data_IF_105659838350
#
_entry.id   IF_105659838350
#
_cell.length_a   1.000
_cell.length_b   1.000
_cell.length_c   1.000
_cell.angle_alpha   90.00
_cell.angle_beta   90.00
_cell.angle_gamma   90.00
#
_symmetry.space_group_name_H-M   'P 1'
#
loop_
_entity.id
_entity.type
_entity.pdbx_description
1 polymer ?
#
# COMPACT_ATOMS: atom_id res chain seq x y z
N UNK A 1 75.37 -59.43 -6.79
CA UNK A 1 74.34 -58.54 -8.30
C UNK A 1 72.74 -58.99 -7.86
N UNK A 2 72.36 -57.52 -7.55
CA UNK A 2 70.69 -57.64 -7.38
C UNK A 2 70.22 -57.40 -8.43
N UNK A 3 69.46 -58.20 -8.76
CA UNK A 3 68.08 -58.92 -9.53
C UNK A 3 66.70 -57.89 -8.98
N UNK A 4 66.06 -56.72 -9.53
CA UNK A 4 65.05 -56.12 -9.32
C UNK A 4 63.87 -56.42 -9.61
N UNK A 5 62.53 -56.98 -8.69
CA UNK A 5 61.26 -56.98 -9.08
C UNK A 5 60.78 -55.91 -9.35
N UNK A 6 60.24 -55.73 -10.67
CA UNK A 6 59.20 -54.62 -10.38
C UNK A 6 57.84 -55.22 -11.30
N UNK A 7 56.84 -54.23 -10.44
CA UNK A 7 55.45 -54.56 -10.80
C UNK A 7 54.85 -53.96 -11.83
N UNK A 8 54.12 -54.72 -12.74
CA UNK A 8 53.07 -54.39 -14.01
C UNK A 8 52.13 -53.88 -13.18
N UNK A 9 52.15 -52.23 -13.84
CA UNK A 9 51.18 -51.40 -13.46
C UNK A 9 49.73 -51.57 -14.66
N UNK A 10 48.65 -52.39 -13.71
CA UNK A 10 47.45 -52.43 -14.48
C UNK A 10 46.42 -51.16 -14.57
N UNK A 11 46.33 -51.01 -15.87
CA UNK A 11 45.78 -49.52 -16.02
C UNK A 11 44.38 -50.52 -16.83
N UNK A 12 43.43 -49.98 -15.78
CA UNK A 12 42.05 -50.10 -16.02
C UNK A 12 41.18 -49.29 -16.76
N UNK A 13 40.93 -49.51 -17.42
CA UNK A 13 40.23 -48.94 -19.11
C UNK A 13 38.90 -48.83 -18.41
N UNK A 14 38.49 -48.12 -17.48
CA UNK A 14 36.83 -47.61 -17.38
C UNK A 14 35.84 -47.63 -19.07
N UNK A 15 35.89 -49.22 -19.58
CA UNK A 15 34.82 -49.35 -20.93
C UNK A 15 33.50 -48.07 -20.58
N UNK A 16 33.40 -47.48 -21.01
CA UNK A 16 31.60 -46.47 -21.11
C UNK A 16 31.45 -47.53 -22.00
N UNK A 17 30.21 -48.58 -21.60
CA UNK A 17 29.48 -49.23 -22.17
C UNK A 17 28.84 -48.54 -23.53
N UNK A 18 28.51 -48.79 -24.21
CA UNK A 18 27.45 -47.81 -25.74
C UNK A 18 26.32 -48.19 -25.51
N UNK A 19 25.50 -48.24 -24.90
CA UNK A 19 24.16 -49.60 -25.32
C UNK A 19 23.91 -49.59 -26.90
N UNK A 20 23.62 -50.36 -27.02
CA UNK A 20 23.48 -51.44 -28.04
C UNK A 20 21.97 -51.99 -28.25
N UNK A 21 20.85 -51.03 -28.39
CA UNK A 21 19.53 -51.13 -28.94
C UNK A 21 18.88 -51.63 -30.03
N UNK A 22 18.28 -52.51 -30.50
CA UNK A 22 17.94 -53.33 -31.36
C UNK A 22 16.78 -52.30 -32.16
N UNK A 23 16.83 -51.68 -33.67
CA UNK A 23 16.03 -50.66 -34.54
C UNK A 23 14.54 -50.97 -34.10
N UNK A 24 13.83 -51.00 -33.45
CA UNK A 24 12.45 -51.05 -33.67
C UNK A 24 12.06 -50.49 -32.25
N UNK A 25 12.35 -49.54 -31.45
CA UNK A 25 12.07 -48.76 -30.40
C UNK A 25 11.65 -47.30 -30.72
N UNK A 26 9.95 -46.89 -30.70
CA UNK A 26 9.45 -44.88 -30.88
C UNK A 26 11.14 -44.31 -30.51
N UNK A 27 11.10 -43.19 -31.35
CA UNK A 27 11.87 -42.71 -31.11
C UNK A 27 11.94 -41.26 -30.08
N UNK A 28 12.61 -42.35 -28.98
CA UNK A 28 12.00 -41.26 -27.48
C UNK A 28 13.48 -40.23 -27.72
N UNK A 29 13.44 -39.04 -27.78
CA UNK A 29 14.05 -37.80 -27.30
C UNK A 29 15.12 -38.56 -26.39
N UNK A 30 16.15 -38.02 -26.56
CA UNK A 30 17.31 -38.68 -25.36
C UNK A 30 17.17 -37.94 -24.23
N UNK A 31 16.76 -38.44 -22.82
CA UNK A 31 17.11 -38.14 -21.57
C UNK A 31 17.75 -37.00 -21.56
N UNK A 32 18.81 -36.10 -21.58
CA UNK A 32 19.27 -34.90 -21.21
C UNK A 32 18.71 -34.11 -22.40
N UNK A 33 18.01 -34.48 -23.35
CA UNK A 33 17.39 -33.58 -24.29
C UNK A 33 15.87 -33.43 -23.76
N UNK A 34 15.58 -34.28 -23.63
CA UNK A 34 14.10 -33.38 -22.44
C UNK A 34 14.77 -33.09 -21.00
N UNK A 35 15.69 -33.30 -20.31
CA UNK A 35 15.90 -32.38 -19.12
C UNK A 35 16.26 -30.63 -20.03
N UNK A 36 16.63 -31.19 -20.83
CA UNK A 36 17.25 -29.47 -21.13
C UNK A 36 16.14 -28.82 -21.46
N UNK A 37 14.92 -29.41 -22.55
CA UNK A 37 13.65 -28.53 -22.95
C UNK A 37 12.83 -28.76 -21.15
N UNK A 38 13.07 -29.36 -20.30
CA UNK A 38 11.88 -29.09 -19.11
C UNK A 38 12.44 -27.89 -18.14
N UNK A 39 14.40 -27.75 -18.23
CA UNK A 39 14.60 -26.69 -18.00
C UNK A 39 14.36 -25.48 -18.50
N UNK A 40 14.33 -25.69 -19.85
CA UNK A 40 14.42 -24.24 -20.53
C UNK A 40 12.52 -23.51 -19.92
N UNK A 41 11.18 -24.72 -20.01
CA UNK A 41 10.64 -24.06 -19.82
C UNK A 41 9.70 -23.83 -18.21
N UNK A 42 11.21 -24.45 -17.53
CA UNK A 42 10.99 -23.51 -16.39
C UNK A 42 11.56 -22.49 -16.12
N UNK A 43 12.50 -22.25 -16.54
CA UNK A 43 13.15 -20.94 -16.92
C UNK A 43 12.23 -19.91 -17.45
N UNK A 44 12.03 -19.83 -19.13
CA UNK A 44 10.64 -19.32 -19.01
C UNK A 44 9.91 -18.72 -18.36
N UNK A 45 9.18 -19.82 -17.40
CA UNK A 45 8.05 -19.62 -16.92
C UNK A 45 8.43 -18.75 -15.00
N UNK A 46 9.58 -19.02 -14.93
CA UNK A 46 10.63 -18.42 -13.71
C UNK A 46 10.35 -16.76 -14.37
N UNK A 47 10.85 -16.74 -15.29
CA UNK A 47 10.80 -15.08 -15.98
C UNK A 47 10.06 -14.85 -16.22
N UNK A 48 9.06 -15.15 -16.59
CA UNK A 48 7.27 -14.97 -17.04
C UNK A 48 6.91 -14.34 -15.31
N UNK A 49 7.01 -15.24 -14.27
CA UNK A 49 6.60 -14.94 -12.70
C UNK A 49 7.82 -14.17 -12.74
N UNK A 50 8.80 -13.85 -12.64
CA UNK A 50 9.75 -12.19 -11.87
C UNK A 50 9.19 -11.27 -12.54
N UNK A 51 9.01 -11.34 -13.91
CA UNK A 51 8.32 -10.05 -15.03
C UNK A 51 6.88 -9.30 -14.34
N UNK A 52 6.39 -10.28 -13.75
CA UNK A 52 4.95 -10.22 -13.18
C UNK A 52 5.04 -10.60 -11.65
N UNK A 53 5.77 -9.89 -10.99
CA UNK A 53 6.05 -9.50 -9.43
C UNK A 53 5.78 -8.43 -9.06
N UNK A 54 4.61 -8.70 -8.41
CA UNK A 54 3.63 -6.77 -7.88
C UNK A 54 4.74 -6.12 -6.79
N UNK A 55 4.55 -5.10 -6.84
CA UNK A 55 5.12 -4.54 -5.75
C UNK A 55 4.34 -4.61 -4.29
N UNK A 56 5.27 -4.50 -3.12
CA UNK A 56 4.86 -5.17 -2.26
C UNK A 56 4.58 -3.33 -1.43
N UNK A 57 5.09 -2.32 -2.04
CA UNK A 57 4.98 -1.13 -1.96
C UNK A 57 3.78 -0.39 -2.43
N UNK A 58 3.84 -0.06 -3.55
CA UNK A 58 2.94 0.72 -4.64
C UNK A 58 1.71 -0.56 -5.13
N UNK A 59 0.45 0.10 -4.59
CA UNK A 59 -0.72 -0.53 -5.03
C UNK A 59 -1.08 -0.67 -6.41
N UNK A 60 -2.15 -1.04 -7.00
CA UNK A 60 -2.65 -0.42 -7.93
C UNK A 60 -3.67 0.35 -7.93
N UNK A 61 -4.42 1.02 -9.00
CA UNK A 61 -5.44 2.38 -8.68
C UNK A 61 -6.89 1.12 -8.41
N UNK A 62 -7.44 1.88 -7.41
CA UNK A 62 -8.86 1.04 -6.80
C UNK A 62 -9.53 2.78 -6.05
N UNK A 63 -11.19 1.84 -6.39
CA UNK A 63 -11.91 3.53 -5.91
C UNK A 63 -11.44 4.06 -4.60
N UNK A 64 -10.77 3.48 -3.62
CA UNK A 64 -10.54 3.62 -2.74
C UNK A 64 -9.44 5.03 -2.23
N UNK A 65 -8.53 5.26 -3.42
CA UNK A 65 -7.33 5.71 -3.88
C UNK A 65 -8.04 6.68 -4.27
N UNK A 66 -9.25 6.76 -4.74
CA UNK A 66 -9.75 8.33 -5.28
C UNK A 66 -10.24 9.01 -4.25
N UNK A 67 -10.93 8.64 -3.09
CA UNK A 67 -11.11 8.80 -1.73
C UNK A 67 -10.25 10.12 -1.05
N UNK A 68 -8.80 9.56 -1.44
CA UNK A 68 -7.71 9.85 -0.67
C UNK A 68 -7.05 11.08 -0.78
N UNK A 69 -6.78 12.36 -0.63
CA UNK A 69 -6.27 13.06 -1.24
C UNK A 69 -4.82 13.23 -0.89
N UNK A 70 -4.12 13.30 -2.06
CA UNK A 70 -2.89 13.84 -2.08
C UNK A 70 -2.50 15.12 -2.04
N UNK A 71 -1.31 15.86 -1.25
CA UNK A 71 -0.92 17.01 -1.07
C UNK A 71 -1.55 17.88 -2.28
N UNK A 72 -1.35 17.99 -3.41
CA UNK A 72 -1.63 18.62 -4.60
C UNK A 72 -3.49 18.58 -4.70
N UNK A 73 -3.51 17.86 -4.90
CA UNK A 73 -5.41 17.20 -4.75
C UNK A 73 -5.82 18.18 -3.18
N UNK A 74 -5.18 18.19 -2.45
CA UNK A 74 -6.18 19.22 -0.88
C UNK A 74 -6.24 20.27 -1.45
N UNK A 75 -5.66 20.87 -1.91
CA UNK A 75 -5.52 22.44 -2.66
C UNK A 75 -6.80 22.72 -3.16
N UNK A 76 -7.70 21.65 -3.82
CA UNK A 76 -8.79 21.99 -4.61
C UNK A 76 -9.78 22.10 -3.96
N UNK A 77 -9.20 21.29 -3.02
CA UNK A 77 -10.97 20.87 -2.01
C UNK A 77 -11.21 22.35 -0.79
N UNK A 78 -12.20 22.81 -1.12
CA UNK A 78 -13.25 23.66 -0.79
C UNK A 78 -14.12 23.43 0.73
N UNK A 79 -14.26 22.12 0.73
CA UNK A 79 -15.47 21.38 1.99
C UNK A 79 -14.43 20.64 2.76
N UNK A 80 -13.36 20.28 2.50
CA UNK A 80 -12.71 19.43 3.68
C UNK A 80 -12.12 20.52 4.50
N UNK A 81 -12.14 19.81 6.12
CA UNK A 81 -12.15 20.63 7.21
C UNK A 81 -10.93 19.71 8.20
N UNK A 82 -9.82 20.59 8.26
CA UNK A 82 -9.33 20.28 9.12
C UNK A 82 -9.65 19.52 10.65
N UNK A 83 -8.56 19.24 12.00
CA UNK A 83 -9.18 19.03 13.04
C UNK A 83 -10.52 18.39 13.25
N UNK A 84 -10.94 17.18 12.50
CA UNK A 84 -11.82 16.28 12.75
C UNK A 84 -13.38 17.18 12.93
N UNK A 85 -13.11 17.82 12.49
CA UNK A 85 -15.11 19.33 12.21
C UNK A 85 -15.89 18.41 11.43
N UNK A 86 -16.80 17.72 11.38
CA UNK A 86 -17.86 17.17 10.65
C UNK A 86 -18.15 18.00 9.90
N UNK A 87 -19.26 17.84 8.94
CA UNK A 87 -19.90 18.62 8.21
C UNK A 87 -21.30 19.17 8.90
N UNK A 88 -21.47 18.74 9.78
CA UNK A 88 -22.53 19.21 11.08
C UNK A 88 -21.74 20.45 11.91
N UNK A 89 -20.85 20.18 12.37
CA UNK A 89 -20.24 20.71 13.17
C UNK A 89 -19.73 22.11 12.30
N UNK A 90 -19.36 21.64 10.53
CA UNK A 90 -19.28 22.88 9.73
C UNK A 90 -20.90 23.63 9.79
N UNK A 91 -21.61 23.78 9.69
CA UNK A 91 -22.74 23.97 9.21
C UNK A 91 -22.95 24.92 10.70
N UNK A 92 -22.86 24.46 12.14
CA UNK A 92 -23.72 24.97 13.12
C UNK A 92 -22.02 26.07 13.54
N UNK A 93 -21.12 25.73 13.33
CA UNK A 93 -19.59 26.81 13.57
C UNK A 93 -20.30 28.05 12.52
N UNK A 94 -20.23 28.32 11.27
CA UNK A 94 -20.27 29.06 10.29
C UNK A 94 -21.82 29.81 9.46
N UNK A 95 -22.90 28.62 9.74
CA UNK A 95 -24.30 29.01 9.19
C UNK A 95 -25.22 29.24 10.35
N UNK A 96 -25.04 28.61 11.26
CA UNK A 96 -26.50 29.08 12.51
C UNK A 96 -25.37 29.86 13.71
N UNK A 97 -23.99 29.78 14.35
CA UNK A 97 -23.36 30.92 15.18
C UNK A 97 -23.85 32.35 14.98
N UNK A 98 -23.36 32.66 13.36
CA UNK A 98 -23.26 34.01 13.25
C UNK A 98 -25.10 34.86 13.18
N UNK A 99 -25.89 33.60 12.89
CA UNK A 99 -26.46 34.20 12.75
C UNK A 99 -27.67 34.34 14.28
N UNK A 100 -27.00 33.66 14.92
CA UNK A 100 -27.99 33.18 16.68
C UNK A 100 -27.03 34.47 17.33
N UNK A 101 -25.69 35.00 16.83
CA UNK A 101 -24.75 35.76 17.11
C UNK A 101 -25.90 37.37 17.56
N UNK A 102 -25.91 37.65 16.18
CA UNK A 102 -26.62 39.13 15.78
C UNK A 102 -27.37 38.89 16.25
N UNK A 103 -28.88 37.94 16.80
CA UNK A 103 -30.16 37.81 16.72
C UNK A 103 -29.97 38.19 18.20
N UNK A 104 -29.17 37.85 18.83
CA UNK A 104 -29.18 37.91 20.41
C UNK A 104 -28.18 39.31 21.12
N UNK A 105 -27.51 39.79 20.29
CA UNK A 105 -26.43 40.68 20.51
C UNK A 105 -27.27 41.79 20.30
N UNK A 106 -27.10 43.05 21.73
CA UNK A 106 -27.58 44.58 21.45
C UNK A 106 -26.71 45.07 20.17
N UNK A 107 -25.75 44.42 19.60
CA UNK A 107 -25.02 45.34 18.75
C UNK A 107 -26.17 45.40 17.65
N UNK A 108 -26.83 44.33 17.20
CA UNK A 108 -27.44 44.32 15.67
C UNK A 108 -28.39 45.64 15.80
N UNK A 109 -28.85 45.95 16.94
CA UNK A 109 -29.81 47.29 17.67
C UNK A 109 -29.23 48.59 17.07
N UNK A 110 -28.24 48.62 17.04
CA UNK A 110 -27.26 49.45 16.90
C UNK A 110 -26.43 49.92 16.01
N UNK A 111 -25.77 49.01 15.28
CA UNK A 111 -25.65 49.34 14.23
C UNK A 111 -26.55 48.85 12.72
N UNK A 112 -27.63 47.95 12.94
CA UNK A 112 -27.99 47.57 11.79
C UNK A 112 -27.77 46.02 11.80
N UNK A 113 -28.79 45.40 11.31
CA UNK A 113 -28.73 44.06 11.35
C UNK A 113 -28.07 43.29 10.23
N UNK A 114 -27.98 44.88 8.93
CA UNK A 114 -27.19 43.64 8.03
C UNK A 114 -25.83 44.01 8.12
N UNK A 115 -25.03 45.29 8.71
CA UNK A 115 -23.82 45.64 8.77
C UNK A 115 -23.19 44.66 9.47
N UNK A 116 -23.57 44.43 11.43
CA UNK A 116 -23.09 43.58 11.83
C UNK A 116 -23.31 42.25 11.29
N UNK A 117 -24.32 41.50 10.26
CA UNK A 117 -23.78 40.32 9.86
C UNK A 117 -23.15 40.28 9.10
N UNK A 118 -22.70 41.07 8.10
CA UNK A 118 -21.48 41.41 7.07
C UNK A 118 -19.99 41.44 8.53
N UNK A 119 -20.03 42.19 9.32
CA UNK A 119 -18.83 42.30 9.74
C UNK A 119 -18.67 40.45 10.22
N UNK A 120 -19.83 39.83 11.09
CA UNK A 120 -19.50 38.27 11.49
C UNK A 120 -18.80 37.42 9.93
N UNK A 121 -19.69 37.39 8.64
CA UNK A 121 -19.30 36.65 7.78
C UNK A 121 -17.97 37.22 7.20
N UNK A 122 -17.45 38.57 7.90
CA UNK A 122 -15.71 38.79 7.53
C UNK A 122 -15.26 37.78 8.42
N UNK A 123 -15.68 37.60 9.46
CA UNK A 123 -15.04 36.78 10.64
C UNK A 123 -15.14 34.98 10.44
N UNK A 124 -16.09 34.66 9.76
CA UNK A 124 -16.62 33.75 9.42
C UNK A 124 -15.37 33.11 8.11
N UNK A 125 -15.27 33.65 7.47
CA UNK A 125 -14.62 33.59 6.14
C UNK A 125 -13.02 33.51 6.57
N UNK A 126 -12.44 34.21 7.39
CA UNK A 126 -11.25 33.77 8.29
C UNK A 126 -11.27 32.86 8.47
N UNK A 127 -12.08 32.30 9.43
CA UNK A 127 -12.06 31.13 9.87
C UNK A 127 -11.75 29.86 9.09
N UNK A 128 -12.75 29.80 8.15
CA UNK A 128 -13.24 29.05 7.48
C UNK A 128 -11.70 28.70 6.26
N UNK A 129 -10.94 29.76 6.01
CA UNK A 129 -9.43 30.03 6.08
C UNK A 129 -8.59 28.81 6.54
N UNK A 130 -8.54 29.48 7.99
CA UNK A 130 -7.98 28.50 8.91
C UNK A 130 -8.33 27.33 8.57
N UNK A 131 -9.35 26.54 9.04
CA UNK A 131 -9.73 25.54 9.49
C UNK A 131 -9.72 24.54 7.57
N UNK A 132 -9.64 24.99 6.93
CA UNK A 132 -10.00 24.13 5.90
C UNK A 132 -8.48 23.81 5.21
N UNK A 133 -8.71 22.07 5.45
CA UNK A 133 -7.69 21.41 5.05
C UNK A 133 -6.45 21.90 3.33
N UNK A 134 -7.01 23.01 2.72
CA UNK A 134 -6.75 23.38 1.64
C UNK A 134 -5.15 24.22 2.09
N UNK A 135 -5.03 24.56 3.75
CA UNK A 135 -4.16 25.57 4.57
C UNK A 135 -3.45 24.52 4.99
N UNK A 136 -3.43 23.36 5.40
CA UNK A 136 -3.31 22.34 6.15
C UNK A 136 -2.03 21.79 6.00
N UNK A 137 -1.30 21.37 6.77
CA UNK A 137 0.29 20.49 6.54
C UNK A 137 -0.12 19.05 6.19
N UNK A 138 1.06 19.01 5.90
CA UNK A 138 1.14 17.28 5.27
C UNK A 138 0.38 16.59 6.76
N UNK A 139 0.25 16.57 7.51
CA UNK A 139 -0.15 16.01 8.71
C UNK A 139 -1.66 16.02 8.69
N UNK A 140 -2.26 17.22 8.75
CA UNK A 140 -3.01 17.14 8.38
C UNK A 140 -3.97 16.64 7.71
N UNK A 141 -3.53 16.75 6.07
CA UNK A 141 -3.87 15.79 5.10
C UNK A 141 -3.89 14.52 5.34
N UNK A 142 -2.95 14.16 6.17
CA UNK A 142 -2.39 12.57 6.21
C UNK A 142 -3.72 12.07 7.72
N UNK A 143 -4.09 12.72 8.59
CA UNK A 143 -5.04 12.38 9.62
C UNK A 143 -6.19 12.31 8.75
N UNK A 144 -6.90 13.77 8.13
CA UNK A 144 -8.11 13.47 7.46
C UNK A 144 -8.24 12.45 6.38
N UNK A 145 -7.28 11.64 5.53
CA UNK A 145 -6.96 10.45 4.81
C UNK A 145 -7.05 8.96 6.17
N UNK A 146 -6.30 9.09 7.36
CA UNK A 146 -7.01 8.29 7.79
C UNK A 146 -8.02 8.38 8.65
N UNK A 147 -8.72 9.41 8.44
CA UNK A 147 -10.35 9.40 8.69
C UNK A 147 -10.81 8.47 7.98
N UNK A 148 -10.93 9.12 6.86
CA UNK A 148 -11.59 8.53 5.43
C UNK A 148 -11.10 7.27 5.28
N UNK A 149 -9.85 6.38 5.42
CA UNK A 149 -9.82 5.18 4.97
C UNK A 149 -10.89 4.32 6.38
N UNK A 150 -10.81 4.96 7.76
CA UNK A 150 -11.14 4.11 8.99
C UNK A 150 -12.85 3.89 8.43
N UNK A 151 -13.48 5.31 7.39
CA UNK A 151 -14.49 5.18 7.61
C UNK A 151 -15.54 4.67 6.05
N UNK A 152 -14.19 3.91 5.32
CA UNK A 152 -14.14 3.07 4.25
C UNK A 152 -14.08 1.40 5.02
N UNK A 153 -13.32 1.01 5.34
CA UNK A 153 -13.23 0.29 6.11
C UNK A 153 -13.32 -0.41 7.48
N UNK A 154 -14.40 0.22 7.86
CA UNK A 154 -15.11 0.00 9.62
C UNK A 154 -16.03 -0.85 9.04
N UNK A 155 -16.46 -2.05 9.75
CA UNK A 155 -17.41 -3.46 10.18
C UNK A 155 -18.00 -2.91 10.69
N UNK A 156 -18.24 -2.05 11.85
CA UNK A 156 -19.13 -1.38 12.58
C UNK A 156 -18.74 -0.08 13.34
N UNK A 157 -19.59 0.69 13.42
CA UNK A 157 -19.85 1.98 14.10
C UNK A 157 -18.29 2.12 15.21
N UNK A 158 -17.17 2.86 14.74
CA UNK A 158 -16.49 3.08 15.89
C UNK A 158 -15.21 2.19 15.85
N UNK A 159 -15.37 1.60 15.28
CA UNK A 159 -14.02 -0.14 14.71
C UNK A 159 -13.03 0.82 13.86
N UNK A 160 -11.72 0.56 14.89
CA UNK A 160 -10.63 1.63 14.63
C UNK A 160 -9.64 0.15 14.86
N UNK A 161 -9.93 -1.20 15.70
CA UNK A 161 -9.19 -2.29 15.45
C UNK A 161 -8.52 -3.51 14.82
N UNK A 162 -10.17 -3.08 13.63
CA UNK A 162 -9.99 -4.59 12.69
C UNK A 162 -9.04 -4.80 12.02
N UNK A 163 -8.27 -5.92 11.50
CA UNK A 163 -7.20 -6.06 10.55
C UNK A 163 -6.79 -5.26 9.43
N UNK A 164 -8.65 -5.22 8.47
CA UNK A 164 -8.89 -4.66 7.25
C UNK A 164 -8.17 -3.19 7.42
N UNK A 165 -8.70 -2.44 8.80
CA UNK A 165 -8.95 -0.63 9.15
C UNK A 165 -7.61 -0.66 9.49
N UNK A 166 -6.65 -1.69 10.28
CA UNK A 166 -5.08 -1.62 10.52
C UNK A 166 -4.33 -1.76 9.08
N UNK A 167 -4.27 -2.36 8.56
CA UNK A 167 -4.05 -3.06 7.16
C UNK A 167 -3.86 -1.67 6.16
N UNK A 168 -5.52 -1.30 6.30
CA UNK A 168 -5.42 0.05 5.40
C UNK A 168 -4.85 1.46 5.93
N UNK A 169 -4.85 1.70 7.18
CA UNK A 169 -4.13 2.76 8.00
C UNK A 169 -2.64 2.70 7.44
N UNK A 170 -2.42 1.87 7.45
CA UNK A 170 -0.90 1.18 6.72
C UNK A 170 -0.58 1.46 5.71
N UNK A 171 -1.73 1.15 4.53
CA UNK A 171 -1.35 1.14 3.63
C UNK A 171 -1.18 2.93 3.08
N UNK A 172 -2.06 4.04 3.90
CA UNK A 172 -1.90 5.56 3.28
C UNK A 172 -0.31 5.85 4.20
N UNK A 173 -0.10 5.44 5.26
CA UNK A 173 1.01 5.66 5.58
C UNK A 173 2.36 5.61 4.82
N UNK A 174 2.31 4.22 4.34
CA UNK A 174 3.29 3.75 3.54
C UNK A 174 3.14 4.42 2.20
N UNK A 175 2.43 5.04 1.51
CA UNK A 175 1.94 5.62 0.44
C UNK A 175 2.43 6.96 0.64
N UNK A 176 2.20 7.65 1.89
CA UNK A 176 2.83 9.22 2.37
C UNK A 176 4.36 8.92 2.09
N UNK A 177 5.02 8.37 3.07
CA UNK A 177 6.18 8.15 3.23
C UNK A 177 7.23 7.63 1.54
N UNK A 178 6.46 7.06 1.26
CA UNK A 178 6.55 6.44 -0.44
C UNK A 178 7.17 7.78 -1.05
N UNK A 179 6.01 8.34 -1.50
CA UNK A 179 6.69 9.77 -2.08
C UNK A 179 7.46 10.60 -1.54
N UNK A 180 7.16 10.83 -0.26
CA UNK A 180 8.10 11.49 0.55
C UNK A 180 9.95 11.01 -0.05
N UNK A 181 10.13 9.53 -0.04
CA UNK A 181 11.22 8.85 -0.47
C UNK A 181 11.80 9.19 -1.45
N UNK A 182 10.91 9.24 -2.40
CA UNK A 182 10.93 9.24 -4.01
C UNK A 182 11.74 10.73 -4.43
N UNK A 183 11.37 11.56 -3.79
CA UNK A 183 11.91 12.85 -3.55
C UNK A 183 13.30 13.08 -2.59
N UNK A 184 13.31 12.34 -1.92
CA UNK A 184 14.36 12.19 -0.68
C UNK A 184 14.87 10.88 -0.51
N UNK A 185 15.84 10.76 -1.50
CA UNK A 185 16.46 9.05 -2.01
C UNK A 185 17.87 8.88 -0.59
N UNK A 186 18.32 9.84 0.00
CA UNK A 186 19.56 9.85 0.52
C UNK A 186 18.45 9.27 1.86
N UNK A 187 17.38 9.57 2.80
CA UNK A 187 17.09 9.28 3.63
C UNK A 187 16.75 7.82 4.43
N UNK A 188 17.94 7.14 4.72
CA UNK A 188 18.21 5.61 5.02
C UNK A 188 16.79 5.29 5.99
N UNK A 189 16.69 6.29 7.46
CA UNK A 189 15.73 6.16 8.15
C UNK A 189 15.12 6.20 7.94
N UNK A 190 14.09 7.15 7.57
CA UNK A 190 12.75 6.81 6.75
C UNK A 190 12.63 5.54 5.63
N UNK A 191 13.73 4.88 4.55
CA UNK A 191 13.62 3.99 4.35
C UNK A 191 13.54 2.99 5.18
N UNK A 192 14.00 2.63 6.44
CA UNK A 192 13.62 1.67 7.22
C UNK A 192 12.67 1.69 7.69
N UNK A 193 11.96 2.42 8.44
CA UNK A 193 10.68 3.22 8.68
C UNK A 193 9.62 2.58 7.88
N UNK A 194 9.79 2.65 6.28
CA UNK A 194 8.74 2.26 5.46
C UNK A 194 8.98 0.75 5.15
N UNK A 195 10.29 0.07 5.35
CA UNK A 195 10.12 -0.98 5.28
C UNK A 195 9.59 -1.99 6.23
N UNK A 196 9.69 -1.37 8.00
CA UNK A 196 9.36 -1.92 8.86
C UNK A 196 7.53 -1.67 8.51
N UNK A 197 7.15 -0.70 8.05
CA UNK A 197 5.62 -0.63 7.70
C UNK A 197 4.98 -1.91 6.60
N UNK A 198 5.80 -1.78 6.04
CA UNK A 198 5.59 -3.16 5.06
C UNK A 198 5.28 -4.08 5.45
N UNK A 199 6.52 -4.57 6.42
CA UNK A 199 6.81 -6.12 6.91
C UNK A 199 4.91 -6.09 7.86
N UNK A 200 4.96 -4.72 9.02
CA UNK A 200 3.64 -4.87 9.98
C UNK A 200 2.49 -4.81 9.00
N UNK A 201 2.35 -4.12 7.52
CA UNK A 201 1.24 -4.55 6.90
C UNK A 201 0.99 -6.24 6.38
N UNK A 202 2.11 -6.46 5.81
CA UNK A 202 1.57 -7.76 5.19
C UNK A 202 1.70 -9.21 6.57
N UNK A 203 2.05 -9.17 7.83
CA UNK A 203 1.80 -9.59 9.14
C UNK A 203 0.61 -9.85 9.46
N UNK A 204 -0.30 -8.60 9.65
CA UNK A 204 -1.77 -8.60 9.37
C UNK A 204 -2.58 -8.58 8.48
N UNK A 205 -2.31 -9.00 7.37
CA UNK A 205 -2.64 -9.59 6.17
C UNK A 205 -2.95 -11.01 6.31
N UNK A 206 -1.53 -11.52 6.50
CA UNK A 206 -1.82 -12.88 6.77
C UNK A 206 -2.07 -13.61 7.93
N UNK A 207 -2.46 -12.29 8.98
CA UNK A 207 -3.30 -13.00 10.21
C UNK A 207 -4.68 -13.03 9.67
N UNK A 208 -5.32 -12.33 8.86
CA UNK A 208 -6.22 -12.10 8.16
C UNK A 208 -6.91 -13.04 7.84
N UNK A 209 -6.05 -13.57 6.39
CA UNK A 209 -6.00 -14.89 5.62
C UNK A 209 -6.76 -15.91 6.66
N UNK A 210 -5.68 -16.43 7.47
CA UNK A 210 -6.08 -17.45 8.35
C UNK A 210 -7.11 -17.38 9.35
N UNK A 211 -7.29 -15.88 9.28
CA UNK A 211 -8.99 -16.02 10.22
C UNK A 211 -10.02 -15.96 8.99
N UNK A 212 -10.07 -15.62 7.85
CA UNK A 212 -10.91 -15.87 6.86
C UNK A 212 -10.50 -15.16 6.02
N UNK A 213 -10.47 -16.53 4.62
CA UNK A 213 -10.61 -15.99 3.45
C UNK A 213 -11.04 -15.31 2.91
N UNK A 214 -11.99 -15.11 2.56
CA UNK A 214 -13.12 -14.19 1.86
C UNK A 214 -12.70 -12.90 2.50
N UNK A 215 -12.86 -12.27 3.63
CA UNK A 215 -12.13 -10.94 4.33
C UNK A 215 -11.09 -10.50 3.60
N UNK A 216 -10.24 -11.27 3.85
CA UNK A 216 -8.58 -11.20 3.41
C UNK A 216 -8.46 -10.51 1.42
N UNK A 217 -9.56 -11.44 1.15
CA UNK A 217 -8.94 -11.53 -0.52
C UNK A 217 -10.45 -9.84 -1.02
N UNK A 218 -11.25 -9.60 -0.28
CA UNK A 218 -11.82 -8.51 -0.12
C UNK A 218 -11.17 -7.08 -0.16
N UNK A 219 -10.61 -7.16 1.27
CA UNK A 219 -9.65 -6.12 1.89
C UNK A 219 -8.23 -5.91 0.61
N UNK A 220 -7.83 -6.83 0.30
CA UNK A 220 -6.56 -6.97 -0.88
C UNK A 220 -7.46 -5.82 -1.90
N UNK A 221 -8.55 -6.63 -2.41
CA UNK A 221 -8.68 -5.83 -4.19
C UNK A 221 -9.31 -4.50 -3.74
N UNK A 222 -9.29 -3.68 -2.55
CA UNK A 222 -10.00 -2.68 -2.04
C UNK A 222 -8.24 -1.85 -2.12
N UNK A 223 -7.57 -2.42 -1.20
CA UNK A 223 -6.63 -1.66 -1.01
C UNK A 223 -5.53 -2.19 -2.27
N UNK A 224 -6.11 -2.60 -3.54
CA UNK A 224 -5.29 -2.99 -4.81
C UNK A 224 -3.89 -3.57 -4.61
N UNK A 225 -3.86 -4.07 -3.46
CA UNK A 225 -2.65 -5.46 -2.95
C UNK A 225 -2.80 -6.74 -3.85
N UNK A 226 -2.11 -7.00 -4.14
CA UNK A 226 -1.93 -8.72 -5.07
C UNK A 226 -1.44 -10.03 -3.87
N UNK A 227 -2.12 -10.92 -3.91
CA UNK A 227 -1.74 -12.04 -2.81
C UNK A 227 -0.42 -12.15 -2.71
N UNK A 228 0.44 -12.15 -3.67
CA UNK A 228 2.00 -12.54 -4.13
C UNK A 228 2.72 -11.19 -3.88
N UNK A 229 2.38 -10.13 -2.95
CA UNK A 229 2.85 -9.38 -2.91
C UNK A 229 3.10 -9.14 -1.32
N UNK A 230 2.30 -9.68 -0.80
CA UNK A 230 2.12 -10.04 0.77
C UNK A 230 2.68 -11.34 1.29
N UNK A 231 2.41 -12.66 0.47
CA UNK A 231 2.57 -14.31 0.86
C UNK A 231 4.35 -13.64 0.18
N UNK A 232 4.86 -14.73 1.24
CA UNK A 232 6.29 -14.84 0.72
C UNK A 232 7.74 -14.23 1.47
N UNK A 233 8.94 -14.03 1.13
CA UNK A 233 10.09 -13.18 1.49
C UNK A 233 9.30 -11.75 1.09
N UNK A 234 9.65 -10.42 1.80
CA UNK A 234 9.67 -9.45 1.19
C UNK A 234 10.01 -8.85 1.12
N UNK A 235 10.98 -8.76 -0.22
CA UNK A 235 12.28 -8.00 -0.18
C UNK A 235 12.32 -6.62 -1.03
N UNK A 236 12.24 -5.65 -0.27
CA UNK A 236 12.42 -4.08 -1.03
C UNK A 236 13.37 -3.09 -1.25
#
# INVERSE_FOLDING_TARGET
MTTTVSRSSNSVLVFKQQFHGTAVACAKKHPKQIKKENLAKRASKLAEFERTKPSPIVSQNTPFFGVLHTPASAYGSTNDTQHFLSQDDRQFLFEQTPRDFVEKSHLGAVEGVEEALKHEQSKVAALEKIVGLQNGNAKAVQLWNIQQTIDWFKKKDGDTGSPEVQAAILTVRIHNLHSHLQQHRKDKHNYKQLRTMVHKRAKILKYLKTKSLDRYHTCLNELGLQPRAVEGEITL
#
